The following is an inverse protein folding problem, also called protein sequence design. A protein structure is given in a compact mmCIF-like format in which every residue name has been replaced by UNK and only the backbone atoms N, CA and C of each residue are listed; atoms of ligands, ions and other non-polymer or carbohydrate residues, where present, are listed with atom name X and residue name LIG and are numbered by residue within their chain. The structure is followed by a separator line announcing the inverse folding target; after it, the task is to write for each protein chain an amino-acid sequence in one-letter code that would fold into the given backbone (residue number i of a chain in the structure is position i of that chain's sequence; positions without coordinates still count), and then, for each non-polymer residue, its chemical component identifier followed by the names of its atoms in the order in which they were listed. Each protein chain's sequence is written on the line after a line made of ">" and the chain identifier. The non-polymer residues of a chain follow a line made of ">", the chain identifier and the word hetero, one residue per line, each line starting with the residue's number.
data_IF_891592807281
#
_entry.id   IF_891592807281
#
_cell.length_a   1.000
_cell.length_b   1.000
_cell.length_c   1.000
_cell.angle_alpha   90.00
_cell.angle_beta   90.00
_cell.angle_gamma   90.00
#
_symmetry.space_group_name_H-M   'P 1'
#
loop_
_entity.id
_entity.type
_entity.pdbx_description
1 polymer ?
#
# COMPACT_ATOMS: atom_id res chain seq x y z
N UNK A 1 -11.00 12.24 11.11
CA UNK A 1 -11.14 10.90 11.06
C UNK A 1 -9.87 10.96 10.22
N UNK A 2 -9.46 9.31 10.06
CA UNK A 2 -8.96 8.76 9.09
C UNK A 2 -9.40 7.63 8.75
N UNK A 3 -9.83 7.41 7.52
CA UNK A 3 -10.26 6.30 7.17
C UNK A 3 -9.16 5.25 5.97
N UNK A 4 -8.89 4.19 5.74
CA UNK A 4 -8.02 3.16 5.48
C UNK A 4 -8.56 2.29 4.65
N UNK A 5 -8.49 1.70 3.75
CA UNK A 5 -8.58 0.21 3.76
C UNK A 5 -7.76 -0.77 3.68
N UNK A 6 -8.24 -1.78 4.19
CA UNK A 6 -7.15 -2.63 4.68
C UNK A 6 -7.48 -4.11 4.63
N UNK A 7 -6.63 -5.14 4.20
CA UNK A 7 -6.86 -6.26 3.79
C UNK A 7 -7.25 -7.55 5.56
N UNK A 8 -8.20 -7.92 5.72
CA UNK A 8 -8.59 -8.81 6.78
C UNK A 8 -8.81 -10.15 6.08
N UNK A 9 -8.45 -11.12 6.83
CA UNK A 9 -9.05 -12.69 5.70
C UNK A 9 -8.95 -13.01 4.32
N UNK A 10 -7.99 -11.91 3.73
CA UNK A 10 -7.77 -11.77 2.25
C UNK A 10 -8.95 -11.12 1.65
N UNK A 11 -9.72 -10.01 1.69
CA UNK A 11 -10.84 -9.58 1.95
C UNK A 11 -10.81 -7.85 2.13
N UNK A 12 -10.50 -6.90 1.26
CA UNK A 12 -10.37 -5.56 1.74
C UNK A 12 -11.93 -4.99 2.11
N UNK A 13 -11.86 -4.36 3.70
CA UNK A 13 -12.60 -3.90 4.33
C UNK A 13 -12.18 -2.05 4.67
N UNK A 14 -13.32 -1.59 5.21
CA UNK A 14 -12.91 -0.41 5.33
C UNK A 14 -12.87 -0.09 6.81
N UNK A 15 -11.66 -0.02 7.30
CA UNK A 15 -11.20 0.99 8.58
C UNK A 15 -11.13 1.86 9.18
N UNK A 16 -10.98 2.42 10.28
CA UNK A 16 -10.78 3.89 10.61
C UNK A 16 -9.90 3.57 11.92
N UNK A 17 -8.71 4.46 11.58
CA UNK A 17 -7.19 4.59 12.62
C UNK A 17 -7.59 5.03 13.90
N UNK A 18 -7.61 4.75 14.73
CA UNK A 18 -7.88 4.78 16.36
C UNK A 18 -6.81 4.30 17.15
N UNK A 19 -5.94 4.98 18.00
CA UNK A 19 -5.24 4.75 18.61
C UNK A 19 -3.94 3.88 18.66
N UNK A 20 -3.38 3.71 17.24
CA UNK A 20 -2.48 2.32 16.73
C UNK A 20 -3.40 1.26 16.22
N UNK A 21 -5.09 1.47 16.34
CA UNK A 21 -5.89 0.10 16.09
C UNK A 21 -6.83 0.91 14.82
N UNK A 22 -6.73 -0.01 13.44
CA UNK A 22 -7.71 -0.28 13.03
C UNK A 22 -8.99 -1.04 13.08
N UNK A 23 -10.22 0.43 13.30
CA UNK A 23 -11.38 -0.17 13.63
C UNK A 23 -12.27 -0.83 12.54
N UNK A 24 -12.68 -1.63 12.70
CA UNK A 24 -13.80 -2.26 11.23
C UNK A 24 -15.29 -1.38 11.06
N UNK A 25 -15.36 -0.50 10.30
CA UNK A 25 -16.29 0.07 9.65
C UNK A 25 -17.41 -0.40 9.59
N UNK A 26 -17.54 -1.55 9.09
CA UNK A 26 -18.57 -2.26 8.69
C UNK A 26 -18.97 -2.98 10.22
N UNK A 27 -18.60 -3.46 11.28
CA UNK A 27 -18.59 -4.10 12.30
C UNK A 27 -19.64 -2.81 13.34
N UNK A 28 -18.71 -2.21 13.40
CA UNK A 28 -18.91 -0.40 13.86
C UNK A 28 -21.18 -0.09 13.37
N UNK A 29 -20.58 0.24 11.98
CA UNK A 29 -21.28 1.55 11.20
C UNK A 29 -22.44 -0.07 10.03
N UNK A 30 -21.99 -0.72 9.91
CA UNK A 30 -22.63 -1.36 8.83
C UNK A 30 -22.10 -0.77 7.17
N UNK A 31 -21.31 -0.37 7.06
CA UNK A 31 -20.90 0.19 5.85
C UNK A 31 -18.86 -0.27 5.21
N UNK A 32 -19.42 -1.44 4.19
CA UNK A 32 -18.18 -2.23 4.20
C UNK A 32 -16.53 -1.72 3.62
N UNK A 33 -16.83 -0.86 2.72
CA UNK A 33 -15.98 -0.21 1.69
C UNK A 33 -15.88 1.47 1.58
N UNK A 34 -15.07 1.75 1.27
CA UNK A 34 -14.68 3.18 1.53
C UNK A 34 -15.58 4.61 0.17
N UNK A 35 -15.68 3.12 -0.79
CA UNK A 35 -16.57 3.84 -2.08
C UNK A 35 -18.31 3.70 -1.76
N UNK A 36 -18.69 3.37 -1.15
CA UNK A 36 -20.02 2.92 -0.31
C UNK A 36 -20.17 3.98 0.25
N UNK A 37 -19.42 4.22 1.88
CA UNK A 37 -19.32 5.47 2.46
C UNK A 37 -19.24 6.60 1.63
N UNK A 38 -18.19 6.84 0.73
CA UNK A 38 -18.23 8.20 0.11
C UNK A 38 -19.73 8.20 -0.70
N UNK A 39 -20.76 7.44 -1.03
CA UNK A 39 -21.73 7.44 -2.21
C UNK A 39 -22.94 7.51 -1.41
N UNK A 40 -22.83 6.92 0.21
CA UNK A 40 -23.70 7.47 1.20
C UNK A 40 -24.20 8.61 1.27
N UNK A 41 -23.19 9.57 1.18
CA UNK A 41 -23.13 11.06 1.21
C UNK A 41 -23.36 11.51 2.91
N UNK A 42 -23.74 12.76 2.83
CA UNK A 42 -22.92 13.26 4.06
C UNK A 42 -23.87 13.04 5.22
N UNK A 43 -24.81 12.78 5.22
CA UNK A 43 -25.88 12.12 6.30
C UNK A 43 -25.19 10.42 6.89
N UNK A 44 -24.58 9.82 5.94
CA UNK A 44 -23.93 8.42 6.20
C UNK A 44 -22.40 8.50 6.65
N UNK A 45 -22.01 9.57 6.38
CA UNK A 45 -20.68 9.99 6.86
C UNK A 45 -20.89 10.70 8.68
N UNK A 46 -22.03 11.59 8.50
CA UNK A 46 -21.96 11.81 9.73
C UNK A 46 -22.57 10.55 10.75
N UNK A 47 -23.17 10.01 10.00
CA UNK A 47 -23.78 8.95 11.35
C UNK A 47 -22.79 8.01 11.55
N UNK A 48 -21.48 7.64 10.45
CA UNK A 48 -20.43 6.59 10.71
C UNK A 48 -19.52 7.57 11.84
N UNK A 49 -19.37 8.68 11.49
CA UNK A 49 -17.91 9.41 12.32
C UNK A 49 -18.82 9.51 13.46
N UNK A 50 -19.74 9.74 14.47
CA UNK A 50 -20.85 9.55 15.27
C UNK A 50 -20.89 8.18 15.99
N UNK A 51 -21.08 7.17 15.36
CA UNK A 51 -20.35 5.59 15.40
C UNK A 51 -19.33 5.41 16.39
N UNK A 52 -18.41 5.68 14.81
CA UNK A 52 -16.66 5.29 15.44
C UNK A 52 -16.07 6.76 16.59
N UNK A 53 -16.88 7.74 16.77
CA UNK A 53 -16.52 8.55 17.87
C UNK A 53 -16.75 7.70 19.31
N UNK A 54 -17.98 7.33 19.24
CA UNK A 54 -18.66 7.07 20.74
C UNK A 54 -18.25 5.33 20.83
N UNK A 55 -17.29 4.47 20.13
CA UNK A 55 -17.07 3.63 20.00
C UNK A 55 -16.11 2.75 21.10
N UNK A 56 -16.43 1.66 21.91
CA UNK A 56 -15.82 1.45 23.12
C UNK A 56 -14.58 0.51 22.38
N UNK A 57 -13.29 1.26 21.86
CA UNK A 57 -12.31 0.23 21.60
C UNK A 57 -11.70 -0.69 22.52
N UNK A 58 -11.67 -0.60 23.84
CA UNK A 58 -11.10 -2.30 24.45
C UNK A 58 -12.59 -3.46 24.35
N UNK A 59 -13.98 -3.00 24.20
CA UNK A 59 -15.17 -4.18 23.94
C UNK A 59 -14.92 -4.64 22.02
N UNK A 60 -14.35 -3.53 21.29
CA UNK A 60 -13.93 -3.97 19.88
C UNK A 60 -13.03 -4.76 19.63
N UNK A 61 -11.56 -4.65 20.72
CA UNK A 61 -10.63 -5.51 20.56
C UNK A 61 -11.30 -6.45 21.28
N UNK A 62 -11.95 -7.11 22.21
CA UNK A 62 -12.57 -8.16 22.95
C UNK A 62 -13.23 -8.92 21.56
N UNK A 63 -13.65 -8.26 20.92
CA UNK A 63 -15.00 -8.51 19.68
C UNK A 63 -14.02 -8.79 18.97
N UNK A 64 -13.10 -8.65 18.29
CA UNK A 64 -12.14 -8.98 17.59
C UNK A 64 -12.49 -7.92 16.36
N UNK A 65 -13.33 -6.93 16.28
CA UNK A 65 -13.41 -5.89 15.58
C UNK A 65 -12.55 -4.21 15.64
N UNK A 66 -11.61 -4.30 16.23
CA UNK A 66 -10.20 -3.74 16.08
C UNK A 66 -8.93 -4.45 16.02
N UNK A 67 -8.15 -4.51 15.19
CA UNK A 67 -6.48 -5.04 14.78
C UNK A 67 -5.77 -4.13 15.31
N UNK A 68 -4.57 -4.65 15.65
CA UNK A 68 -3.16 -3.69 15.52
C UNK A 68 -3.12 -3.03 14.03
N UNK A 69 -2.75 -2.13 14.28
CA UNK A 69 -2.32 -1.11 13.08
C UNK A 69 -0.71 -1.79 12.22
N UNK A 70 -0.36 -2.11 11.16
CA UNK A 70 0.51 -2.46 10.29
C UNK A 70 0.20 -2.08 9.16
N UNK A 71 1.31 -1.47 8.04
CA UNK A 71 1.90 -1.35 7.06
C UNK A 71 1.14 -2.16 5.87
N UNK A 72 1.41 -3.69 6.33
CA UNK A 72 1.65 -4.44 5.26
C UNK A 72 -0.45 -5.18 5.43
N UNK A 73 -0.88 -4.14 6.45
CA UNK A 73 -2.40 -4.76 5.85
C UNK A 73 -2.99 -3.50 5.20
N UNK A 74 -2.31 -2.66 4.93
CA UNK A 74 -3.30 -1.27 4.28
C UNK A 74 -2.81 -2.10 1.91
N UNK A 75 -4.40 -1.44 2.05
CA UNK A 75 -4.04 -1.25 0.42
C UNK A 75 -4.56 0.08 0.03
N UNK A 76 -4.92 0.68 -1.33
CA UNK A 76 -4.92 1.38 -1.89
C UNK A 76 -6.82 1.69 -1.41
N UNK A 77 -7.13 3.41 -1.08
CA UNK A 77 -7.89 2.98 -0.66
C UNK A 77 -9.21 2.75 -1.35
N UNK A 78 -9.10 2.56 -2.79
CA UNK A 78 -9.83 1.69 -3.83
C UNK A 78 -9.31 1.75 -5.26
N UNK A 79 -9.43 0.95 -6.02
CA UNK A 79 -8.33 0.53 -7.15
C UNK A 79 -10.06 0.72 -8.31
N UNK A 80 -11.16 0.69 -8.01
CA UNK A 80 -11.81 1.06 -9.36
C UNK A 80 -12.74 2.38 -8.99
N UNK A 81 -12.40 3.45 -9.16
CA UNK A 81 -12.70 4.62 -8.76
C UNK A 81 -13.64 4.96 -9.91
N UNK A 82 -15.13 5.52 -10.03
CA UNK A 82 -15.72 5.79 -11.15
C UNK A 82 -15.22 6.34 -12.04
N UNK A 83 -13.77 6.93 -12.40
CA UNK A 83 -13.28 7.17 -13.77
C UNK A 83 -11.49 6.98 -13.04
N UNK A 84 -11.29 7.18 -14.35
CA UNK A 84 -9.53 7.27 -14.32
C UNK A 84 -9.04 8.72 -13.36
N UNK A 85 -8.09 8.16 -12.41
CA UNK A 85 -7.51 9.83 -11.54
C UNK A 85 -7.07 10.73 -12.87
N UNK A 86 -7.64 11.51 -12.19
CA UNK A 86 -7.45 12.91 -12.62
C UNK A 86 -6.55 13.64 -12.32
N UNK A 87 -5.43 14.07 -13.29
CA UNK A 87 -3.93 14.42 -12.93
C UNK A 87 -4.15 15.66 -13.44
N UNK A 88 -3.20 16.80 -12.74
CA UNK A 88 -2.99 17.97 -12.76
C UNK A 88 -1.10 17.70 -13.36
N UNK A 89 -1.04 18.71 -14.21
CA UNK A 89 1.03 18.81 -14.73
C UNK A 89 1.14 20.47 -14.43
N UNK A 90 2.08 20.34 -14.47
CA UNK A 90 3.12 21.23 -14.17
C UNK A 90 2.40 22.55 -13.18
N UNK A 91 1.95 22.13 -12.36
CA UNK A 91 0.46 23.00 -10.48
C UNK A 91 1.66 23.63 -10.02
N UNK A 92 3.11 23.31 -9.87
CA UNK A 92 4.20 24.49 -8.91
C UNK A 92 4.72 25.47 -9.86
N UNK A 93 5.25 26.45 -9.46
CA UNK A 93 6.01 27.19 -10.18
C UNK A 93 7.74 26.83 -10.37
N UNK A 94 7.84 26.07 -9.38
CA UNK A 94 9.31 25.74 -9.60
C UNK A 94 9.27 24.88 -10.23
N UNK A 95 8.40 23.91 -10.03
CA UNK A 95 8.56 22.65 -10.99
C UNK A 95 8.19 23.07 -12.62
N UNK A 96 7.42 23.95 -13.06
CA UNK A 96 7.45 24.29 -14.23
C UNK A 96 9.07 24.95 -14.28
N UNK A 97 9.49 25.56 -13.54
CA UNK A 97 10.75 26.54 -14.00
C UNK A 97 11.92 25.21 -14.53
N UNK A 98 12.18 24.26 -13.32
CA UNK A 98 13.11 23.30 -13.65
C UNK A 98 12.72 22.48 -15.29
N UNK A 99 11.45 22.46 -15.41
CA UNK A 99 11.54 22.01 -16.83
C UNK A 99 11.97 22.60 -17.98
N UNK A 100 11.50 24.23 -17.91
CA UNK A 100 12.11 25.42 -18.58
C UNK A 100 13.48 25.21 -18.85
N UNK A 101 13.97 25.28 -17.49
CA UNK A 101 15.95 25.31 -17.57
C UNK A 101 16.29 24.12 -18.40
N UNK A 102 15.77 23.21 -17.97
CA UNK A 102 15.97 21.66 -18.74
C UNK A 102 15.84 21.73 -20.30
N UNK A 103 15.42 22.12 -20.79
CA UNK A 103 14.77 22.50 -22.15
C UNK A 103 15.85 23.49 -22.86
N UNK A 104 15.91 24.34 -21.71
CA UNK A 104 17.35 25.36 -22.28
C UNK A 104 16.37 26.64 -22.96
N UNK A 105 15.14 26.73 -22.54
CA UNK A 105 14.28 27.80 -22.55
C UNK A 105 14.01 28.66 -21.33
N UNK A 106 14.34 30.18 -22.31
CA UNK A 106 13.99 31.11 -21.28
C UNK A 106 12.84 31.97 -21.90
N UNK A 107 12.28 32.89 -20.82
CA UNK A 107 11.19 33.27 -20.70
C UNK A 107 9.77 32.56 -21.05
N UNK A 108 10.12 31.80 -20.74
CA UNK A 108 8.39 30.77 -20.90
C UNK A 108 7.66 31.06 -19.66
N UNK A 109 6.34 31.17 -19.78
CA UNK A 109 5.59 31.63 -19.33
C UNK A 109 4.54 30.80 -18.50
N UNK A 110 4.48 31.12 -17.05
CA UNK A 110 3.72 29.59 -16.49
C UNK A 110 2.29 29.11 -16.82
N UNK A 111 1.73 28.08 -17.09
CA UNK A 111 0.35 27.85 -17.78
C UNK A 111 -0.58 28.69 -17.25
N UNK A 112 -1.46 29.27 -18.30
CA UNK A 112 -2.62 30.45 -18.35
C UNK A 112 -3.95 29.23 -17.38
N UNK A 113 -3.79 28.30 -17.67
CA UNK A 113 -4.95 27.48 -17.41
C UNK A 113 -4.33 26.30 -16.75
N UNK A 114 -5.34 25.52 -16.18
CA UNK A 114 -4.94 23.99 -15.44
C UNK A 114 -5.03 22.91 -16.60
N UNK A 115 -3.27 22.02 -16.66
CA UNK A 115 -2.96 21.07 -17.90
C UNK A 115 -3.57 19.82 -16.65
N UNK A 116 -4.94 19.10 -17.28
CA UNK A 116 -5.16 17.52 -17.46
C UNK A 116 -4.92 16.69 -17.91
N UNK A 117 -4.28 15.76 -17.42
CA UNK A 117 -4.45 14.11 -17.93
C UNK A 117 -5.21 12.92 -16.91
N UNK A 118 -4.94 11.99 -17.69
CA UNK A 118 -5.62 10.67 -16.43
C UNK A 118 -4.54 10.10 -16.10
N UNK A 119 -4.32 8.97 -15.59
CA UNK A 119 -4.20 7.46 -15.15
C UNK A 119 -5.21 6.52 -14.91
N UNK A 120 -5.11 5.41 -15.54
CA UNK A 120 -6.21 4.44 -15.67
C UNK A 120 -6.35 3.35 -14.28
N UNK A 121 -7.60 2.79 -13.73
CA UNK A 121 -7.52 2.23 -12.75
C UNK A 121 -6.62 0.97 -12.43
N UNK A 122 -6.33 0.51 -13.66
CA UNK A 122 -5.34 -0.71 -13.37
C UNK A 122 -3.96 -0.21 -12.82
N UNK A 123 -3.27 1.17 -13.02
CA UNK A 123 -2.48 1.57 -12.66
C UNK A 123 -2.76 1.95 -11.03
N UNK A 124 -3.25 1.80 -10.13
CA UNK A 124 -3.41 2.05 -9.00
C UNK A 124 -3.15 1.05 -7.73
N UNK A 125 -2.39 1.65 -7.19
CA UNK A 125 -1.40 0.72 -6.07
C UNK A 125 -1.49 1.19 -4.67
N UNK A 126 -1.20 0.34 -3.67
CA UNK A 126 -1.53 0.53 -2.50
C UNK A 126 -0.04 1.37 -1.34
N UNK A 127 -0.29 1.97 -0.45
CA UNK A 127 0.68 2.74 0.14
C UNK A 127 2.26 2.08 0.34
N UNK A 128 1.97 0.50 0.45
CA UNK A 128 3.15 -0.14 0.74
C UNK A 128 3.30 -1.63 -0.28
N UNK A 129 2.46 -1.69 -1.73
CA UNK A 129 2.48 -2.63 -2.25
C UNK A 129 3.82 -2.29 -2.71
N UNK A 130 4.88 -2.86 -3.79
CA UNK A 130 6.00 -3.30 -4.23
C UNK A 130 5.57 -2.52 -5.86
N UNK A 131 6.40 -2.05 -6.58
CA UNK A 131 6.60 -0.97 -7.64
C UNK A 131 7.43 -1.83 -8.82
N UNK A 132 6.32 -2.35 -9.76
CA UNK A 132 7.37 -3.28 -10.65
C UNK A 132 7.75 -1.61 -11.94
N UNK A 133 9.34 -2.40 -12.09
CA UNK A 133 9.70 -1.59 -12.91
C UNK A 133 10.29 -2.45 -14.32
N UNK A 134 10.11 -2.15 -15.16
CA UNK A 134 10.20 -2.90 -16.57
C UNK A 134 11.13 -2.27 -17.12
N UNK A 135 12.69 -2.40 -17.19
CA UNK A 135 13.87 -2.27 -18.08
C UNK A 135 13.25 -2.72 -19.92
N UNK A 136 12.24 -3.49 -20.24
CA UNK A 136 12.18 -3.23 -21.46
C UNK A 136 11.20 -2.39 -21.88
N UNK A 137 10.50 -2.10 -20.52
CA UNK A 137 9.17 -0.90 -21.20
C UNK A 137 9.84 1.00 -21.20
N UNK A 138 10.60 1.07 -19.98
CA UNK A 138 10.93 2.71 -19.64
C UNK A 138 12.99 2.02 -18.88
N UNK A 139 13.37 2.84 -19.21
CA UNK A 139 14.86 3.15 -18.36
C UNK A 139 14.94 4.61 -17.46
N UNK A 140 13.54 5.43 -17.86
CA UNK A 140 13.51 6.48 -17.25
C UNK A 140 12.26 6.85 -16.14
N UNK A 141 12.12 6.12 -15.08
CA UNK A 141 11.04 5.77 -14.61
C UNK A 141 11.34 6.86 -13.28
N UNK A 142 10.06 7.72 -13.14
CA UNK A 142 10.89 9.24 -12.30
C UNK A 142 9.11 9.38 -11.16
N UNK A 143 9.86 9.83 -9.90
CA UNK A 143 8.87 10.32 -8.80
C UNK A 143 8.42 11.67 -9.20
N UNK A 144 6.88 11.47 -8.91
CA UNK A 144 6.31 12.90 -8.55
C UNK A 144 5.10 12.63 -7.21
N UNK A 145 5.69 13.12 -5.79
CA UNK A 145 5.09 13.61 -4.88
C UNK A 145 3.55 14.11 -5.15
N UNK A 146 2.38 14.32 -4.90
CA UNK A 146 0.87 15.05 -5.06
C UNK A 146 0.16 15.01 -4.00
N UNK A 147 -0.47 16.21 -3.84
CA UNK A 147 -1.84 16.54 -2.48
C UNK A 147 -3.00 15.32 -3.40
N UNK A 148 -3.25 14.66 -2.91
CA UNK A 148 -5.00 13.93 -3.77
C UNK A 148 -5.96 14.44 -3.08
N UNK A 149 -7.06 14.77 -3.80
CA UNK A 149 -8.16 14.99 -3.25
C UNK A 149 -9.05 13.99 -3.81
N UNK A 150 -10.80 13.72 -3.27
CA UNK A 150 -11.01 12.42 -3.25
C UNK A 150 -12.46 13.21 -3.30
N UNK A 151 -13.64 13.60 -4.27
CA UNK A 151 -14.71 14.00 -4.47
C UNK A 151 -15.90 13.32 -3.79
N UNK A 152 -16.74 13.93 -2.81
CA UNK A 152 -17.88 13.26 -1.67
C UNK A 152 -18.81 13.14 -2.54
N UNK A 153 -19.91 14.62 -2.86
CA UNK A 153 -21.06 15.23 -3.23
C UNK A 153 -20.91 15.21 -4.83
N UNK A 154 -19.93 15.32 -5.30
CA UNK A 154 -19.91 15.51 -6.67
C UNK A 154 -20.93 16.34 -7.53
N UNK A 155 -21.06 16.91 -8.47
CA UNK A 155 -21.37 18.19 -8.99
C UNK A 155 -20.80 18.48 -10.57
N UNK A 156 -21.96 19.52 -11.16
CA UNK A 156 -21.16 19.91 -12.29
C UNK A 156 -21.53 21.64 -12.15
N UNK A 157 -20.35 22.78 -12.79
CA UNK A 157 -20.55 24.25 -12.67
C UNK A 157 -20.38 24.52 -11.22
N UNK A 158 -19.65 23.65 -9.97
CA UNK A 158 -19.39 23.98 -8.88
C UNK A 158 -18.69 25.30 -8.91
N UNK A 159 -19.33 26.12 -7.87
CA UNK A 159 -19.09 27.33 -7.78
C UNK A 159 -17.49 27.02 -6.81
N UNK A 160 -16.56 27.99 -7.49
CA UNK A 160 -15.52 28.18 -6.31
C UNK A 160 -15.96 27.90 -4.72
N UNK A 161 -16.37 28.65 -3.76
CA UNK A 161 -16.45 29.05 -2.92
C UNK A 161 -17.74 27.95 -2.37
N UNK A 162 -18.11 26.97 -3.17
CA UNK A 162 -18.70 25.94 -2.73
C UNK A 162 -17.42 24.54 -3.01
N UNK A 163 -16.57 24.59 -3.45
CA UNK A 163 -15.57 23.51 -4.03
C UNK A 163 -15.92 22.92 -2.61
N UNK A 164 -14.57 23.35 -1.85
CA UNK A 164 -14.49 22.54 -0.70
C UNK A 164 -15.52 21.50 -0.02
N UNK A 165 -16.62 21.74 -0.24
CA UNK A 165 -18.06 21.32 0.55
C UNK A 165 -18.51 19.77 -0.09
N UNK A 166 -17.60 19.74 -1.56
CA UNK A 166 -17.85 18.53 -2.41
C UNK A 166 -16.57 18.03 -2.03
N UNK A 167 -15.86 17.94 -1.01
CA UNK A 167 -14.39 17.03 -0.56
C UNK A 167 -14.46 16.16 0.18
N UNK A 168 -14.67 14.81 0.02
CA UNK A 168 -15.02 13.94 1.21
C UNK A 168 -13.35 13.55 1.74
N UNK A 169 -12.22 13.64 1.61
CA UNK A 169 -11.22 13.87 1.98
C UNK A 169 -9.65 13.67 1.12
N UNK A 170 -8.48 13.76 1.68
CA UNK A 170 -7.28 13.98 1.36
C UNK A 170 -6.43 12.80 1.43
N UNK A 171 -5.71 12.43 0.17
CA UNK A 171 -4.57 11.44 0.64
C UNK A 171 -3.12 12.05 -0.13
N UNK A 172 -2.46 10.60 0.26
CA UNK A 172 -1.36 10.77 -0.89
C UNK A 172 -1.67 10.29 -2.30
N UNK A 173 -1.10 10.89 -3.09
CA UNK A 173 -0.55 10.33 -4.65
C UNK A 173 0.41 10.69 -5.15
N UNK A 174 1.05 9.26 -5.52
CA UNK A 174 2.56 8.89 -6.30
C UNK A 174 2.62 9.23 -7.67
N UNK A 175 2.84 9.96 -8.44
CA UNK A 175 2.58 10.24 -9.66
C UNK A 175 3.51 9.81 -10.97
N UNK A 176 3.57 8.60 -10.69
CA UNK A 176 5.06 7.42 -11.56
C UNK A 176 4.96 7.93 -12.73
N UNK A 177 6.15 8.22 -13.21
CA UNK A 177 6.43 8.72 -14.84
C UNK A 177 7.21 8.07 -15.51
N UNK A 178 6.82 7.16 -16.41
CA UNK A 178 8.12 6.63 -17.63
C UNK A 178 8.22 7.59 -18.44
N UNK A 179 9.40 8.34 -18.33
CA UNK A 179 9.74 9.81 -18.93
C UNK A 179 9.98 9.12 -20.43
N UNK A 180 10.28 8.50 -20.96
CA UNK A 180 10.70 7.75 -22.39
C UNK A 180 9.70 7.27 -22.99
N UNK A 181 8.35 6.72 -22.51
CA UNK A 181 7.35 6.55 -22.68
C UNK A 181 6.70 7.58 -22.98
N UNK A 182 6.35 8.60 -21.64
CA UNK A 182 5.78 9.95 -21.95
C UNK A 182 5.74 10.54 -23.13
N UNK A 183 7.48 11.24 -23.36
CA UNK A 183 7.72 11.77 -24.61
C UNK A 183 7.69 11.38 -26.17
N UNK A 184 7.91 9.98 -26.24
CA UNK A 184 7.47 9.28 -26.96
C UNK A 184 6.07 9.40 -27.52
N UNK A 185 4.70 9.53 -26.86
CA UNK A 185 3.74 9.89 -27.50
C UNK A 185 2.69 10.38 -27.43
N UNK A 186 3.17 11.48 -27.50
CA UNK A 186 2.62 13.63 -27.56
C UNK A 186 1.51 13.44 -26.39
N UNK A 187 0.79 13.05 -25.80
CA UNK A 187 0.02 12.96 -24.48
C UNK A 187 0.61 11.85 -23.58
N UNK A 188 0.44 12.52 -22.48
CA UNK A 188 1.06 12.05 -21.03
C UNK A 188 0.54 10.30 -20.69
N UNK A 189 -0.90 10.29 -20.89
CA UNK A 189 -1.65 8.95 -20.62
C UNK A 189 -0.85 7.65 -20.47
N UNK A 190 0.06 7.22 -21.82
CA UNK A 190 0.41 6.13 -21.60
C UNK A 190 2.12 6.05 -20.55
N UNK A 191 2.26 7.56 -21.04
CA UNK A 191 3.89 7.07 -19.61
C UNK A 191 3.66 7.48 -18.36
N UNK A 192 2.04 7.71 -18.14
CA UNK A 192 1.39 7.50 -16.52
C UNK A 192 0.50 6.70 -16.07
N UNK A 193 0.23 5.60 -17.14
CA UNK A 193 -0.45 4.92 -17.05
C UNK A 193 -0.17 3.18 -16.89
N UNK A 194 0.98 3.27 -16.78
CA UNK A 194 2.06 1.72 -16.32
C UNK A 194 1.25 1.06 -15.28
N UNK A 195 1.24 -0.42 -14.89
CA UNK A 195 0.64 -0.61 -14.08
C UNK A 195 1.10 -0.59 -12.72
N UNK A 196 0.74 -0.18 -11.41
CA UNK A 196 1.15 -0.04 -10.15
C UNK A 196 1.91 1.49 -10.39
N UNK A 197 1.95 2.48 -11.55
CA UNK A 197 2.31 3.75 -11.78
C UNK A 197 1.22 4.61 -10.64
N UNK A 198 0.80 4.10 -10.25
CA UNK A 198 -0.41 5.27 -9.19
C UNK A 198 -0.50 4.63 -7.81
N UNK A 199 0.45 5.00 -7.00
CA UNK A 199 0.64 4.62 -5.49
C UNK A 199 -0.64 5.74 -5.08
N UNK A 200 -1.38 5.06 -4.28
CA UNK A 200 -2.66 5.89 -3.51
C UNK A 200 -2.92 5.26 -1.93
N UNK A 201 -3.09 6.46 -1.07
CA UNK A 201 -2.93 6.08 0.52
C UNK A 201 -1.65 7.27 1.46
N UNK A 202 -1.29 6.25 2.54
CA UNK A 202 -2.51 5.19 3.47
C UNK A 202 -3.53 5.27 3.89
N UNK A 203 -3.67 6.70 3.76
CA UNK A 203 -5.30 6.92 4.83
C UNK A 203 -5.85 8.07 3.50
N UNK A 204 -7.00 8.26 3.98
CA UNK A 204 -7.92 8.86 3.28
C UNK A 204 -8.50 9.72 4.71
N UNK A 205 -7.68 11.65 4.40
CA UNK A 205 -8.14 11.97 6.07
C UNK A 205 -9.41 12.92 5.86
N UNK A 206 -10.51 13.09 6.54
CA UNK A 206 -11.72 13.79 6.32
C UNK A 206 -10.95 15.24 6.75
N UNK A 207 -11.92 16.44 5.95
CA UNK A 207 -10.96 18.41 5.80
C UNK A 207 -10.57 18.50 7.53
N UNK A 208 -11.39 17.96 8.61
CA UNK A 208 -11.06 18.23 10.02
C UNK A 208 -9.45 18.12 10.04
N UNK A 209 -8.67 16.94 9.87
CA UNK A 209 -7.12 16.61 10.42
C UNK A 209 -6.54 17.64 9.63
N UNK A 210 -7.11 18.56 8.50
CA UNK A 210 -5.88 19.25 8.17
C UNK A 210 -6.05 21.18 8.53
N UNK A 211 -5.11 21.52 8.46
CA UNK A 211 -5.57 23.05 8.43
C UNK A 211 -6.17 23.48 7.59
N UNK A 212 -7.41 24.31 8.07
CA UNK A 212 -8.26 24.97 6.83
C UNK A 212 -7.66 25.53 5.80
N UNK A 213 -6.41 26.19 5.45
CA UNK A 213 -5.81 26.71 4.77
C UNK A 213 -5.17 25.69 3.88
N UNK A 214 -5.39 24.70 4.46
CA UNK A 214 -5.12 23.60 2.85
C UNK A 214 -3.33 23.77 2.91
N UNK A 215 -2.59 24.76 4.12
CA UNK A 215 -0.89 24.64 3.74
C UNK A 215 -0.17 23.72 3.90
N UNK A 216 0.04 22.24 3.33
CA UNK A 216 0.41 21.46 4.41
C UNK A 216 2.04 20.83 3.50
N UNK A 217 2.97 20.64 4.13
CA UNK A 217 4.22 19.95 4.19
C UNK A 217 4.13 18.77 3.34
N UNK A 218 4.70 18.96 2.26
CA UNK A 218 4.69 17.69 1.47
C UNK A 218 6.49 17.12 1.25
N UNK A 219 6.84 16.06 1.21
CA UNK A 219 8.50 15.43 0.63
C UNK A 219 8.14 14.26 0.23
N UNK A 220 9.02 14.27 -0.65
CA UNK A 220 9.61 12.22 -1.08
C UNK A 220 10.95 12.14 -1.23
N UNK A 221 11.47 10.92 -0.29
CA UNK A 221 12.85 10.82 -0.55
C UNK A 221 13.02 9.39 -1.35
N UNK A 222 14.03 9.18 -2.06
CA UNK A 222 14.42 7.66 -2.63
C UNK A 222 16.21 7.49 -1.61
N UNK A 223 15.92 6.05 -1.29
CA UNK A 223 16.87 5.57 0.14
C UNK A 223 17.17 6.58 1.07
N UNK A 224 16.43 7.10 1.24
CA UNK A 224 16.52 8.08 2.63
C UNK A 224 16.87 9.38 1.94
N UNK A 225 17.33 9.58 1.48
CA UNK A 225 17.61 10.63 0.58
C UNK A 225 16.52 11.92 -0.04
N UNK A 226 16.26 13.16 0.59
CA UNK A 226 14.76 13.76 0.11
C UNK A 226 15.48 14.29 -1.05
N UNK A 227 14.15 14.03 -2.33
CA UNK A 227 14.03 14.31 -3.32
C UNK A 227 13.38 15.58 -3.78
N UNK A 228 12.16 15.82 -2.97
CA UNK A 228 11.17 16.83 -3.43
C UNK A 228 10.83 17.56 -1.84
N UNK A 229 10.89 18.19 -1.79
CA UNK A 229 10.50 19.04 -0.39
C UNK A 229 9.63 20.21 -0.66
N UNK A 230 8.22 20.52 -0.46
CA UNK A 230 7.54 21.63 -0.44
C UNK A 230 6.21 21.46 0.11
N UNK A 231 5.13 22.81 -0.36
CA UNK A 231 4.31 23.18 0.60
C UNK A 231 3.19 22.97 -0.57
N UNK A 232 1.81 22.58 -0.08
CA UNK A 232 0.58 22.34 -1.17
C UNK A 232 0.29 24.31 -0.98
N UNK A 233 0.53 24.82 -0.22
CA UNK A 233 0.29 26.34 -0.34
C UNK A 233 1.14 26.94 -1.49
N UNK A 234 2.33 26.58 -2.30
CA UNK A 234 3.00 26.86 -3.24
C UNK A 234 2.00 26.04 -5.07
N UNK A 235 1.28 25.56 -4.65
CA UNK A 235 0.03 25.34 -5.88
C UNK A 235 -0.60 26.35 -6.91
N UNK A 236 -0.01 26.38 -7.44
CA UNK A 236 -0.56 27.74 -8.92
C UNK A 236 -2.05 28.04 -8.93
N UNK A 237 -2.66 26.46 -9.20
CA UNK A 237 -4.36 26.25 -8.99
C UNK A 237 -4.62 25.62 -7.44
N UNK A 238 -5.26 26.51 -6.86
CA UNK A 238 -5.88 25.57 -5.65
C UNK A 238 -6.56 24.79 -5.99
N UNK A 239 -7.14 24.23 -5.31
CA UNK A 239 -8.08 22.99 -4.88
C UNK A 239 -9.66 23.61 -5.43
N UNK A 240 -9.82 24.62 -4.71
CA UNK A 240 -11.36 25.36 -5.15
C UNK A 240 -11.14 25.80 -6.62
N UNK A 241 -10.24 26.09 -7.39
CA UNK A 241 -9.75 26.75 -9.06
C UNK A 241 -10.32 25.22 -9.69
N UNK A 242 -9.44 23.80 -9.45
CA UNK A 242 -9.18 22.75 -9.76
C UNK A 242 -10.77 22.57 -9.97
N UNK A 243 -11.49 22.17 -9.02
CA UNK A 243 -13.01 21.44 -8.69
C UNK A 243 -13.87 22.22 -9.83
N UNK A 244 -13.79 23.86 -9.74
CA UNK A 244 -14.20 24.75 -10.24
C UNK A 244 -14.42 24.62 -11.52
N UNK A 245 -13.02 24.64 -12.10
CA UNK A 245 -12.60 25.01 -13.67
C UNK A 245 -13.04 23.07 -13.92
N UNK A 246 -12.68 22.11 -13.50
CA UNK A 246 -13.01 20.03 -13.83
C UNK A 246 -14.41 20.39 -14.03
N UNK A 247 -15.46 21.08 -13.29
CA UNK A 247 -16.82 20.47 -13.22
C UNK A 247 -17.50 21.39 -14.31
N UNK A 248 -16.83 22.72 -14.66
CA UNK A 248 -17.66 23.41 -15.46
C UNK A 248 -17.87 22.90 -17.02
N UNK A 249 -17.06 21.98 -17.51
CA UNK A 249 -17.04 20.84 -18.45
C UNK A 249 -17.61 19.59 -18.26
N UNK A 250 -17.25 19.07 -17.58
CA UNK A 250 -17.77 17.66 -17.10
C UNK A 250 -18.52 17.54 -15.51
N UNK A 251 -19.28 15.99 -15.53
CA UNK A 251 -19.74 15.92 -13.96
C UNK A 251 -18.73 15.33 -13.22
N UNK A 252 -17.99 16.20 -11.90
CA UNK A 252 -17.51 15.16 -10.93
C UNK A 252 -18.53 14.42 -10.35
N UNK A 253 -18.11 13.10 -9.70
CA UNK A 253 -18.85 11.81 -9.24
C UNK A 253 -18.65 11.78 -8.03
N UNK A 254 -19.23 11.55 -6.79
CA UNK A 254 -18.92 10.64 -5.80
C UNK A 254 -17.84 9.56 -6.00
N UNK A 255 -16.16 9.57 -5.50
CA UNK A 255 -15.33 9.07 -5.18
C UNK A 255 -14.01 9.31 -6.62
N UNK A 256 -14.68 10.14 -7.63
CA UNK A 256 -13.37 10.77 -8.06
C UNK A 256 -12.26 10.93 -7.35
N UNK A 257 -11.09 11.24 -7.90
CA UNK A 257 -9.81 10.99 -7.70
C UNK A 257 -9.09 12.48 -8.10
N UNK A 258 -8.79 13.43 -7.89
CA UNK A 258 -8.05 14.45 -8.55
C UNK A 258 -6.23 14.20 -7.72
N UNK A 259 -5.12 13.92 -8.62
CA UNK A 259 -4.14 14.23 -8.42
C UNK A 259 -3.67 15.79 -8.74
N UNK A 260 -3.15 16.83 -7.64
CA UNK A 260 -3.06 18.03 -7.95
C UNK A 260 -1.41 18.68 -8.43
N UNK A 261 -0.58 18.06 -9.03
CA UNK A 261 0.28 18.43 -9.28
C UNK A 261 1.38 17.95 -8.47
N UNK A 262 2.98 17.91 -8.72
CA UNK A 262 3.65 17.61 -8.35
C UNK A 262 5.15 19.11 -7.77
N UNK A 263 5.71 19.01 -6.99
CA UNK A 263 6.77 20.28 -6.72
C UNK A 263 7.66 20.02 -7.78
N UNK A 264 8.92 20.64 -7.58
CA UNK A 264 10.10 20.79 -8.45
C UNK A 264 10.62 19.19 -7.15
N UNK A 265 11.69 18.75 -8.11
CA UNK A 265 12.69 18.01 -7.76
C UNK A 265 12.42 16.63 -8.41
N UNK A 266 12.18 16.53 -9.43
CA UNK A 266 11.77 15.41 -9.93
C UNK A 266 12.99 15.07 -10.76
N UNK A 267 13.17 13.49 -10.55
CA UNK A 267 14.62 13.04 -10.91
C UNK A 267 14.87 13.39 -12.78
N UNK A 268 13.59 13.58 -13.76
CA UNK A 268 14.63 13.97 -14.88
C UNK A 268 14.75 15.45 -15.30
N UNK A 269 14.91 16.34 -14.32
CA UNK A 269 15.23 17.29 -14.28
C UNK A 269 16.34 17.85 -13.76
N UNK A 270 16.86 16.40 -12.83
CA UNK A 270 18.19 16.63 -12.07
C UNK A 270 19.28 17.13 -13.32
N UNK A 271 20.19 17.20 -12.42
CA UNK A 271 22.05 17.34 -13.22
C UNK A 271 23.00 16.45 -12.40
N UNK A 272 23.15 15.33 -13.19
CA UNK A 272 22.73 14.67 -14.36
C UNK A 272 21.45 13.95 -13.72
N UNK A 273 20.19 13.67 -14.84
CA UNK A 273 19.39 12.97 -14.51
C UNK A 273 19.12 11.64 -13.32
N UNK A 274 18.26 11.44 -12.43
CA UNK A 274 18.47 10.96 -11.88
C UNK A 274 16.89 9.77 -11.65
N UNK A 275 16.62 8.56 -12.07
CA UNK A 275 15.45 7.59 -12.19
C UNK A 275 15.81 6.56 -11.30
N UNK A 276 14.66 5.82 -10.99
CA UNK A 276 14.36 4.81 -10.28
C UNK A 276 15.30 3.64 -10.55
N UNK A 277 15.69 2.52 -9.88
CA UNK A 277 16.08 1.51 -9.96
C UNK A 277 15.70 0.26 -9.27
N UNK A 278 15.88 -0.76 -9.69
CA UNK A 278 15.80 -1.58 -8.43
C UNK A 278 16.58 -1.87 -7.52
N UNK A 279 15.61 -2.19 -6.14
CA UNK A 279 15.88 -1.73 -4.56
C UNK A 279 15.79 -0.71 -3.74
N UNK A 280 16.01 0.23 -4.92
CA UNK A 280 15.38 1.95 -4.60
C UNK A 280 13.80 1.33 -3.57
N UNK A 281 14.11 2.56 -2.44
CA UNK A 281 13.33 2.38 -1.31
C UNK A 281 12.72 4.12 -1.85
N UNK A 282 11.38 4.64 -2.16
CA UNK A 282 10.32 5.29 -2.41
C UNK A 282 9.77 5.70 -0.96
N UNK A 283 9.86 6.76 -0.59
CA UNK A 283 9.01 7.10 0.84
C UNK A 283 8.11 8.22 -0.11
N UNK A 284 7.35 8.24 0.47
CA UNK A 284 6.04 9.43 0.13
C UNK A 284 5.29 9.99 1.61
N UNK A 285 5.35 11.57 1.95
CA UNK A 285 5.41 12.14 2.92
C UNK A 285 4.37 13.18 3.00
N UNK A 286 3.16 13.43 3.33
CA UNK A 286 1.93 14.65 3.67
C UNK A 286 1.93 14.50 4.78
N UNK A 287 2.41 16.02 5.83
CA UNK A 287 1.50 15.71 6.75
C UNK A 287 0.62 15.84 7.62
N UNK A 288 0.02 15.65 8.46
CA UNK A 288 -1.21 15.60 8.46
C UNK A 288 -1.73 14.30 7.87
N UNK A 289 -1.41 13.24 7.01
CA UNK A 289 -1.93 12.63 5.92
C UNK A 289 -1.08 11.15 6.73
N UNK A 290 -0.15 11.09 6.60
CA UNK A 290 0.97 9.66 6.33
C UNK A 290 2.05 9.92 5.52
N UNK A 291 2.42 8.47 5.94
CA UNK A 291 3.49 8.03 4.74
C UNK A 291 3.21 6.89 4.10
N UNK A 292 3.36 6.90 2.61
CA UNK A 292 3.68 5.58 1.45
C UNK A 292 5.05 5.14 1.35
N UNK A 293 5.41 3.84 1.43
CA UNK A 293 6.78 3.44 1.04
C UNK A 293 6.81 2.31 0.19
N UNK A 294 7.41 2.51 -0.73
CA UNK A 294 7.40 1.21 -1.79
C UNK A 294 8.92 0.99 -2.61
N UNK A 295 8.91 -0.72 -2.55
CA UNK A 295 10.08 -0.88 -2.63
C UNK A 295 9.94 -0.90 -4.48
N UNK A 296 10.91 -0.53 -5.21
CA UNK A 296 10.81 -0.83 -6.49
C UNK A 296 11.76 -2.28 -7.05
N UNK A 297 10.83 -3.47 -7.78
CA UNK A 297 11.45 -4.35 -8.01
C UNK A 297 11.12 -5.25 -9.81
N UNK A 298 11.88 -5.58 -9.90
CA UNK A 298 11.46 -6.14 -11.29
C UNK A 298 9.97 -7.00 -11.41
N UNK A 299 8.74 -7.04 -12.49
CA UNK A 299 7.63 -7.57 -12.52
C UNK A 299 8.00 -9.12 -11.98
N UNK A 300 8.69 -9.80 -12.16
CA UNK A 300 8.95 -11.30 -11.36
C UNK A 300 8.62 -11.37 -10.15
N UNK A 301 9.65 -10.49 -9.50
CA UNK A 301 9.68 -10.12 -8.14
C UNK A 301 8.41 -10.00 -7.99
N UNK A 302 7.88 -8.97 -8.18
CA UNK A 302 6.26 -8.46 -7.65
C UNK A 302 5.71 -9.21 -7.87
N UNK A 303 5.52 -9.87 -9.15
CA UNK A 303 4.39 -11.17 -9.23
C UNK A 303 4.62 -12.22 -8.12
N UNK A 304 5.60 -12.88 -7.68
CA UNK A 304 6.14 -13.61 -6.69
C UNK A 304 5.83 -13.44 -5.60
N UNK A 305 6.09 -11.92 -5.01
CA UNK A 305 5.65 -11.76 -3.65
C UNK A 305 3.56 -11.28 -3.71
N UNK A 306 3.33 -11.35 -4.98
CA UNK A 306 1.80 -10.89 -4.59
C UNK A 306 1.31 -12.38 -5.18
N UNK A 307 1.73 -13.28 -5.13
CA UNK A 307 1.52 -15.08 -5.29
C UNK A 307 1.64 -15.25 -4.09
N UNK A 308 2.51 -15.07 -3.18
CA UNK A 308 3.02 -15.03 -1.63
C UNK A 308 1.67 -14.84 -0.99
N UNK A 309 1.50 -13.19 -0.95
CA UNK A 309 0.65 -12.57 -0.19
C UNK A 309 -0.89 -13.27 -0.50
N UNK A 310 -1.45 -13.16 -1.97
CA UNK A 310 -2.50 -14.20 -1.92
C UNK A 310 -2.46 -15.54 -1.46
N UNK A 311 -1.59 -16.09 -1.06
CA UNK A 311 -1.49 -17.78 -0.50
C UNK A 311 -1.61 -17.46 1.09
N UNK A 312 -1.44 -16.35 1.61
CA UNK A 312 -0.89 -15.88 3.47
C UNK A 312 -2.61 -15.78 2.90
N UNK A 313 -3.17 -15.06 2.47
CA UNK A 313 -4.86 -14.22 2.28
C UNK A 313 -5.61 -15.38 2.30
N UNK A 314 -5.37 -16.80 1.49
CA UNK A 314 -6.07 -17.93 1.38
C UNK A 314 -5.75 -18.89 2.95
N UNK A 315 -5.34 -18.56 3.61
CA UNK A 315 -5.13 -19.52 4.50
C UNK A 315 -5.39 -18.62 5.71
N UNK A 316 -5.79 -17.15 5.78
CA UNK A 316 -5.94 -16.47 6.98
C UNK A 316 -7.42 -16.23 6.52
N UNK A 317 -8.11 -16.49 5.48
CA UNK A 317 -9.28 -17.01 4.87
C UNK A 317 -10.27 -18.07 6.18
N UNK A 318 -9.14 -19.57 5.26
CA UNK A 318 -9.45 -20.60 6.33
C UNK A 318 -9.65 -20.74 7.97
N UNK A 319 -8.05 -20.00 8.43
CA UNK A 319 -8.41 -19.49 9.98
C UNK A 319 -9.39 -19.15 10.65
N UNK A 320 -10.03 -17.74 10.01
CA UNK A 320 -11.40 -17.31 10.44
C UNK A 320 -12.48 -18.11 10.46
N UNK A 321 -12.49 -19.31 9.85
CA UNK A 321 -13.23 -20.35 9.89
C UNK A 321 -12.85 -21.35 11.04
N UNK A 322 -11.91 -21.19 11.65
CA UNK A 322 -11.39 -22.03 12.86
C UNK A 322 -12.14 -21.39 14.14
N UNK A 323 -13.01 -22.19 14.64
CA UNK A 323 -13.63 -22.13 16.15
C UNK A 323 -12.69 -22.73 17.26
N UNK A 324 -13.20 -22.22 18.76
CA UNK A 324 -12.40 -22.77 19.58
C UNK A 324 -12.46 -24.40 19.82
N UNK A 325 -13.28 -24.76 19.70
CA UNK A 325 -13.21 -26.15 19.88
C UNK A 325 -12.80 -27.13 18.64
N UNK A 326 -11.97 -26.62 17.70
CA UNK A 326 -11.51 -26.74 16.17
C UNK A 326 -9.78 -26.58 17.13
N UNK A 327 -9.57 -25.97 17.89
CA UNK A 327 -7.86 -25.35 17.79
C UNK A 327 -7.00 -26.94 18.37
N UNK A 328 -7.73 -27.99 18.99
CA UNK A 328 -6.87 -28.93 19.87
C UNK A 328 -6.91 -30.58 19.12
N UNK A 329 -7.94 -30.09 17.87
CA UNK A 329 -8.21 -31.43 17.56
C UNK A 329 -6.82 -31.28 16.32
N UNK A 330 -6.61 -33.31 16.28
CA UNK A 330 -5.57 -33.34 15.11
C UNK A 330 -5.53 -33.14 13.81
N UNK A 331 -4.50 -32.50 13.29
CA UNK A 331 -4.47 -32.36 11.88
C UNK A 331 -4.31 -33.68 10.87
N UNK A 332 -4.22 -33.85 9.62
CA UNK A 332 -4.11 -34.92 8.25
C UNK A 332 -2.44 -35.23 8.92
N UNK A 333 -2.07 -34.73 9.77
CA UNK A 333 -0.48 -35.41 10.74
C UNK A 333 -0.88 -35.18 11.77
N UNK A 334 -1.18 -36.47 12.69
CA UNK A 334 -1.59 -36.77 13.81
C UNK A 334 -0.68 -35.97 14.94
N UNK A 335 0.07 -36.03 14.40
CA UNK A 335 1.35 -35.18 16.01
C UNK A 335 0.84 -34.05 15.51
N UNK A 336 0.19 -32.98 15.63
CA UNK A 336 -0.03 -31.63 15.22
C UNK A 336 -1.55 -31.44 15.33
N UNK A 337 -1.71 -30.60 16.48
CA UNK A 337 -2.78 -30.46 16.39
C UNK A 337 -3.30 -28.77 15.72
N UNK A 338 -4.38 -28.50 15.31
CA UNK A 338 -4.77 -27.41 14.33
C UNK A 338 -3.96 -25.69 14.92
N UNK A 339 -3.93 -25.55 16.50
CA UNK A 339 -3.22 -24.40 17.01
C UNK A 339 -1.48 -24.80 16.92
N UNK A 340 -0.62 -25.98 16.77
CA UNK A 340 0.55 -26.21 17.02
C UNK A 340 0.67 -25.94 15.32
N UNK A 341 -0.13 -26.81 14.12
CA UNK A 341 0.17 -26.17 12.68
C UNK A 341 0.18 -24.53 12.55
N UNK A 342 -0.59 -24.26 13.66
CA UNK A 342 -0.25 -22.66 13.13
C UNK A 342 0.50 -21.81 13.57
N UNK A 343 1.11 -22.79 14.73
CA UNK A 343 2.47 -22.32 15.45
C UNK A 343 3.72 -22.69 14.91
N UNK A 344 3.72 -23.78 14.09
CA UNK A 344 4.79 -24.40 12.70
C UNK A 344 4.66 -23.08 11.79
N UNK A 345 3.77 -22.58 11.12
CA UNK A 345 3.96 -21.63 9.98
C UNK A 345 4.10 -20.27 10.81
N UNK A 346 3.97 -20.12 11.43
CA UNK A 346 4.37 -18.89 12.36
C UNK A 346 5.81 -18.37 12.69
N UNK A 347 6.27 -19.58 13.26
CA UNK A 347 7.63 -19.99 13.01
C UNK A 347 8.76 -20.36 12.42
N UNK A 348 7.97 -20.51 11.19
CA UNK A 348 8.90 -21.06 9.87
C UNK A 348 9.07 -19.61 9.24
N UNK A 349 8.10 -18.88 9.33
CA UNK A 349 8.22 -17.67 7.94
C UNK A 349 9.04 -16.62 8.74
N UNK A 350 9.05 -16.28 10.49
CA UNK A 350 9.79 -15.92 11.35
C UNK A 350 11.10 -16.19 11.13
N UNK A 351 11.68 -17.69 11.21
CA UNK A 351 12.65 -18.00 11.25
C UNK A 351 13.19 -17.55 9.60
N UNK A 352 12.30 -17.78 8.44
CA UNK A 352 12.99 -17.51 7.42
C UNK A 352 13.39 -15.75 7.27
N UNK A 353 12.89 -14.87 7.54
CA UNK A 353 12.58 -13.73 7.71
C UNK A 353 14.41 -13.02 8.44
N UNK A 354 14.78 -14.04 9.61
CA UNK A 354 15.48 -14.14 10.21
C UNK A 354 16.69 -14.24 9.45
N UNK A 355 16.86 -15.61 8.95
CA UNK A 355 17.93 -15.95 7.71
C UNK A 355 17.93 -15.02 6.57
N UNK A 356 17.05 -14.75 6.01
CA UNK A 356 17.68 -13.45 5.22
C UNK A 356 17.90 -12.28 5.65
N UNK A 357 17.44 -11.66 6.66
CA UNK A 357 18.38 -10.60 7.41
C UNK A 357 19.67 -11.01 7.57
N UNK A 358 20.01 -12.07 7.97
CA UNK A 358 21.43 -12.68 8.59
C UNK A 358 22.58 -12.71 6.98
N UNK A 359 21.66 -13.10 6.29
CA UNK A 359 22.37 -13.11 4.88
C UNK A 359 22.34 -11.67 4.33
N UNK A 360 21.95 -10.98 4.59
CA UNK A 360 21.54 -8.97 4.04
C UNK A 360 23.18 -8.58 5.12
N UNK A 361 23.78 -9.03 6.29
CA UNK A 361 24.15 -9.12 7.39
C UNK A 361 25.52 -9.32 7.38
N UNK A 362 25.82 -10.53 6.10
CA UNK A 362 26.54 -11.09 5.91
C UNK A 362 27.32 -12.12 7.44
N UNK A 363 26.24 -12.56 8.17
CA UNK A 363 26.06 -13.38 9.19
C UNK A 363 25.96 -14.49 8.70
N UNK A 364 26.45 -15.25 7.86
CA UNK A 364 26.36 -16.76 7.55
C UNK A 364 25.67 -17.43 8.46
N UNK A 365 24.67 -18.34 8.82
CA UNK A 365 24.47 -19.20 10.03
C UNK A 365 24.96 -20.77 9.43
N UNK A 366 25.67 -20.82 10.57
CA UNK A 366 26.30 -22.31 10.62
C UNK A 366 25.24 -23.57 11.19
N UNK A 367 24.87 -24.31 10.31
CA UNK A 367 24.28 -25.67 10.61
C UNK A 367 22.74 -25.37 11.04
N UNK A 368 22.18 -26.94 9.89
CA UNK A 368 20.60 -26.96 10.21
C UNK A 368 20.41 -28.04 10.97
N UNK A 369 21.18 -28.25 11.87
CA UNK A 369 20.96 -29.97 12.78
C UNK A 369 20.23 -28.97 14.02
N UNK A 370 20.85 -28.00 14.75
CA UNK A 370 20.41 -27.09 15.36
C UNK A 370 19.12 -26.07 15.18
N UNK A 371 19.01 -25.93 14.04
CA UNK A 371 17.73 -24.92 13.36
C UNK A 371 16.53 -25.90 13.58
N UNK A 372 16.70 -27.46 13.31
CA UNK A 372 15.20 -28.26 13.62
C UNK A 372 15.04 -28.28 14.55
N UNK A 373 15.95 -28.76 15.76
CA UNK A 373 15.60 -28.69 17.29
C UNK A 373 15.45 -27.18 18.05
N UNK A 374 15.81 -26.19 17.24
CA UNK A 374 15.10 -25.03 17.37
C UNK A 374 13.57 -24.62 17.07
N UNK A 375 13.15 -25.41 16.05
CA UNK A 375 12.10 -25.09 14.97
C UNK A 375 11.17 -25.84 16.21
N UNK A 376 11.44 -27.36 16.56
CA UNK A 376 10.50 -27.80 17.30
C UNK A 376 10.56 -27.32 18.40
N UNK A 377 11.47 -27.44 19.38
CA UNK A 377 11.15 -26.40 20.87
C UNK A 377 10.38 -25.12 20.40
N UNK A 378 10.67 -24.30 19.78
CA UNK A 378 9.89 -23.29 19.50
C UNK A 378 8.61 -23.23 19.32
N UNK A 379 8.30 -24.29 18.40
CA UNK A 379 6.30 -25.03 18.11
C UNK A 379 6.11 -25.12 19.65
N UNK A 380 6.33 -25.47 20.45
CA UNK A 380 6.05 -25.54 21.66
C UNK A 380 5.83 -24.94 22.60
N UNK A 381 6.88 -23.96 22.76
CA UNK A 381 6.86 -22.45 23.20
C UNK A 381 5.97 -21.01 22.65
N UNK A 382 5.45 -21.65 21.58
CA UNK A 382 4.52 -20.63 20.82
C UNK A 382 3.31 -21.21 20.87
N UNK A 383 3.01 -22.83 21.31
CA UNK A 383 1.86 -23.11 21.68
C UNK A 383 1.30 -22.86 22.72
N UNK A 384 1.57 -21.91 23.85
CA UNK A 384 0.99 -21.54 24.94
C UNK A 384 0.43 -19.71 24.94
N UNK A 385 0.96 -19.13 22.86
CA UNK A 385 -0.20 -18.28 22.60
C UNK A 385 -1.36 -18.63 21.95
N UNK A 386 -2.20 -17.59 22.21
CA UNK A 386 -3.42 -17.43 21.50
C UNK A 386 -3.38 -17.93 19.67
N UNK A 387 -4.47 -18.48 18.88
CA UNK A 387 -4.02 -18.65 18.05
C UNK A 387 -4.46 -17.35 17.17
N UNK A 388 -5.15 -16.04 17.66
CA UNK A 388 -4.84 -14.41 17.23
C UNK A 388 -3.35 -14.31 17.46
N UNK A 389 -2.70 -14.01 17.93
CA UNK A 389 -1.15 -13.82 18.86
C UNK A 389 -0.14 -14.91 17.30
N UNK A 390 -0.80 -16.02 17.53
CA UNK A 390 -0.17 -16.73 16.20
C UNK A 390 -0.21 -15.92 15.02
N UNK A 391 -1.25 -16.10 14.70
CA UNK A 391 -1.59 -15.41 13.40
C UNK A 391 -0.74 -13.42 12.88
N UNK A 392 -1.04 -13.24 14.25
CA UNK A 392 -0.35 -11.70 14.05
C UNK A 392 0.98 -11.69 14.22
N UNK A 393 1.58 -12.86 14.85
CA UNK A 393 3.15 -13.16 14.10
C UNK A 393 3.28 -13.62 12.96
N UNK A 394 2.58 -14.70 12.17
CA UNK A 394 3.08 -14.82 10.84
C UNK A 394 2.69 -14.16 10.15
N UNK A 395 1.41 -13.03 9.90
CA UNK A 395 1.38 -11.66 9.54
C UNK A 395 2.32 -10.64 9.24
N UNK A 396 3.00 -10.78 10.41
CA UNK A 396 4.24 -9.83 10.35
C UNK A 396 5.47 -10.27 10.03
N UNK A 397 5.72 -11.65 10.16
CA UNK A 397 6.75 -12.27 9.60
C UNK A 397 6.66 -12.52 7.99
N UNK A 398 5.56 -12.77 7.44
CA UNK A 398 5.25 -12.65 6.46
C UNK A 398 5.93 -11.53 5.14
N UNK A 399 5.52 -10.09 5.81
CA UNK A 399 5.55 -8.86 4.84
C UNK A 399 6.96 -8.55 5.52
N UNK A 400 7.92 -9.16 6.40
CA UNK A 400 9.40 -9.06 6.61
C UNK A 400 9.71 -9.44 5.81
N UNK A 401 9.60 -11.10 5.47
CA UNK A 401 10.10 -12.14 4.67
C UNK A 401 10.12 -11.49 2.76
N UNK A 402 8.65 -10.72 2.91
CA UNK A 402 8.48 -10.23 1.34
C UNK A 402 9.58 -9.00 0.79
N UNK A 403 9.30 -7.94 1.71
CA UNK A 403 10.21 -6.95 1.85
C UNK A 403 11.61 -6.90 2.07
N UNK A 404 12.25 -8.39 2.87
CA UNK A 404 13.57 -8.34 2.44
C UNK A 404 13.70 -9.32 1.46
N UNK A 405 13.20 -10.08 0.91
CA UNK A 405 13.23 -10.24 -0.63
C UNK A 405 13.22 -9.26 -1.43
N UNK A 406 12.67 -8.43 -1.83
CA UNK A 406 12.53 -7.24 -2.42
C UNK A 406 13.82 -6.52 -3.16
N UNK A 407 14.26 -6.19 -1.28
CA UNK A 407 15.79 -5.93 -1.17
C UNK A 407 16.60 -6.67 -2.05
N UNK A 408 17.31 -7.98 -1.71
CA UNK A 408 17.96 -8.83 -2.18
C UNK A 408 18.46 -8.42 -3.70
N UNK A 409 19.66 -8.56 -3.84
CA UNK A 409 20.44 -8.25 -5.46
C UNK A 409 19.99 -9.70 -5.71
N UNK A 410 20.26 -10.30 -7.18
CA UNK A 410 19.83 -11.24 -8.01
C UNK A 410 20.53 -12.25 -7.47
N UNK A 411 22.36 -12.16 -7.30
CA UNK A 411 22.80 -12.70 -6.84
C UNK A 411 22.60 -13.64 -5.25
N UNK A 412 22.20 -12.53 -4.50
CA UNK A 412 21.84 -12.69 -3.17
C UNK A 412 20.41 -13.66 -3.21
N UNK A 413 19.62 -13.81 -3.92
CA UNK A 413 17.99 -14.35 -4.43
C UNK A 413 18.94 -15.95 -4.92
N UNK A 414 19.66 -16.15 -5.14
CA UNK A 414 20.56 -17.29 -5.69
C UNK A 414 20.73 -18.14 -4.91
N UNK A 415 21.25 -17.52 -4.02
CA UNK A 415 22.11 -18.16 -2.69
C UNK A 415 21.71 -19.15 -2.36
N UNK A 416 21.89 -20.30 -2.31
CA UNK A 416 21.34 -21.61 -1.68
C UNK A 416 21.28 -21.95 0.04
N UNK A 417 20.30 -22.51 0.45
CA UNK A 417 20.08 -23.03 1.76
C UNK A 417 19.73 -23.99 1.97
N UNK A 418 20.08 -25.20 2.46
CA UNK A 418 19.87 -26.57 2.52
C UNK A 418 18.88 -26.34 3.94
N UNK A 419 17.19 -26.94 3.07
CA UNK A 419 16.23 -27.41 3.92
C UNK A 419 16.40 -28.90 4.78
N UNK A 420 15.35 -28.97 5.52
CA UNK A 420 15.22 -30.44 6.66
C UNK A 420 14.99 -31.43 5.84
N UNK A 421 14.76 -31.27 4.40
CA UNK A 421 14.39 -32.61 3.60
C UNK A 421 15.85 -33.03 3.25
N UNK A 422 16.91 -31.87 3.77
CA UNK A 422 18.39 -32.16 2.75
C UNK A 422 18.78 -31.38 1.01
N UNK A 423 17.74 -30.71 0.53
CA UNK A 423 17.08 -30.41 -0.32
C UNK A 423 17.88 -28.95 -0.48
N UNK A 424 18.89 -28.39 -1.36
CA UNK A 424 19.76 -27.11 -1.89
C UNK A 424 18.36 -26.67 -2.32
N UNK A 425 17.87 -25.43 -2.15
CA UNK A 425 16.78 -24.45 -2.46
C UNK A 425 17.91 -22.96 -2.33
N UNK A 426 17.26 -22.33 -3.43
CA UNK A 426 17.72 -21.24 -3.10
C UNK A 426 16.55 -20.20 -2.58
N UNK A 427 17.34 -18.73 -1.72
CA UNK A 427 15.87 -17.73 -1.48
C UNK A 427 14.97 -17.99 -1.88
N UNK A 428 14.70 -18.03 -3.47
CA UNK A 428 14.12 -17.43 -4.42
C UNK A 428 12.86 -18.26 -4.57
N UNK A 429 13.53 -20.06 -4.59
CA UNK A 429 12.96 -21.26 -4.29
C UNK A 429 12.14 -21.31 -3.08
N UNK A 430 12.88 -20.87 -2.39
CA UNK A 430 11.77 -20.95 -0.50
C UNK A 430 10.75 -20.55 -0.58
N UNK A 431 10.96 -18.79 -1.39
CA UNK A 431 9.39 -17.97 -1.07
C UNK A 431 8.32 -18.95 -2.16
N UNK A 432 8.88 -19.17 -3.06
CA UNK A 432 7.99 -20.28 -3.87
C UNK A 432 6.76 -21.38 -3.12
N UNK A 433 8.26 -21.90 -2.31
CA UNK A 433 7.91 -22.96 -1.26
C UNK A 433 7.07 -23.05 -0.38
N UNK A 434 7.43 -21.33 0.51
CA UNK A 434 6.41 -21.45 1.76
C UNK A 434 5.06 -20.49 1.21
N UNK A 435 5.14 -19.78 -0.14
CA UNK A 435 3.44 -20.36 -1.54
C UNK A 435 2.94 -21.25 -0.96
N UNK A 436 3.45 -22.47 -1.02
CA UNK A 436 2.73 -23.34 -1.56
C UNK A 436 2.36 -24.58 -0.46
N UNK A 437 3.51 -23.97 1.00
CA UNK A 437 3.50 -24.24 2.04
C UNK A 437 1.87 -24.19 3.00
N UNK A 438 1.62 -22.45 2.48
CA UNK A 438 0.05 -22.36 3.11
C UNK A 438 -0.75 -22.59 2.56
N UNK A 439 -0.68 -23.15 0.98
CA UNK A 439 -1.70 -23.65 1.12
C UNK A 439 -2.01 -25.06 1.07
N UNK A 440 -0.91 -25.87 1.15
CA UNK A 440 -1.09 -27.22 1.61
C UNK A 440 -1.78 -27.12 3.21
N UNK A 441 -1.63 -26.36 4.08
CA UNK A 441 -2.13 -26.59 5.52
C UNK A 441 -2.86 -25.46 5.71
N UNK A 442 -3.39 -24.50 5.06
CA UNK A 442 -4.68 -24.08 4.26
C UNK A 442 -5.98 -25.62 4.01
N UNK A 443 -5.03 -26.62 3.33
CA UNK A 443 -6.21 -27.52 2.62
C UNK A 443 -6.10 -28.40 4.25
N UNK A 444 -5.48 -28.70 4.68
CA UNK A 444 -5.38 -29.70 6.27
C UNK A 444 -6.35 -29.07 7.08
N UNK A 445 -6.19 -27.74 7.38
CA UNK A 445 -7.42 -27.44 8.61
C UNK A 445 -8.74 -27.24 7.77
N UNK A 446 -8.91 -27.10 6.48
CA UNK A 446 -10.35 -27.26 5.96
C UNK A 446 -10.91 -28.63 6.28
N UNK A 447 -10.03 -29.53 6.26
CA UNK A 447 -10.56 -30.86 6.65
C UNK A 447 -10.72 -31.25 7.48
N UNK A 448 -9.75 -30.66 9.28
CA UNK A 448 -10.53 -30.85 10.07
C UNK A 448 -11.57 -30.22 10.49
N UNK A 449 -11.64 -28.76 10.11
CA UNK A 449 -13.54 -27.98 10.02
C UNK A 449 -14.60 -28.38 9.80
N UNK A 450 -14.07 -29.65 8.69
CA UNK A 450 -15.66 -30.45 7.89
C UNK A 450 -15.67 -31.59 8.81
N UNK A 451 -14.70 -32.17 9.22
CA UNK A 451 -15.18 -33.35 10.06
C UNK A 451 -15.80 -33.51 11.40
#
# INVERSE_FOLDING_TARGET
>A
MRYLTYRRSGINRLGSLQQGYIVDVEQVAGVGDLLSLIKGGIALWDTVAEKLKSANLAELKAKGAAVLYHEGLVSAPYTNPPKNVICLGRNYYKHYLEGAVARGESGEKPPEAPIYFTKPPTSITGAFDPIPLDYEITQKYDWEVEFGVIIGVGGKKIAQENALKHVFGYTIINDLSARDVQYKHQQWFKGKGLDGSCPIGPFVVTPDELPESLHVPISLKVNGIIKQEANTGQLMFDIPTIIADLSTTMTLEPGDIISTGTPDGVGNFRNPPEYLAHRDVMETIIEGIGTMRHLIASPERVALVAAFDRARDELLQTLSLVQPQHYDLATVNPDWSVKELVAHLAGGITFAATAIQRHLDGTLVAGIQAMNERNASQVQERAVKSLQELVDELVKSHYQVADLYLSLTDEQTQTTSTMSSGAKVTIHERLQRYTNHYREHSAEIIQVIKA
#
